data_IF_974579561011
#
_entry.id   IF_974579561011
#
_cell.length_a   1.000
_cell.length_b   1.000
_cell.length_c   1.000
_cell.angle_alpha   90.00
_cell.angle_beta   90.00
_cell.angle_gamma   90.00
#
_symmetry.space_group_name_H-M   'P 1'
#
loop_
_entity.id
_entity.type
_entity.pdbx_description
1 polymer ?
#
# COMPACT_ATOMS: atom_id res chain seq x y z
N UNK A 1 -19.90 5.44 36.37
CA UNK A 1 -18.93 4.19 35.62
C UNK A 1 -18.67 4.84 33.85
N UNK A 2 -17.00 4.76 34.29
CA UNK A 2 -16.53 5.62 32.99
C UNK A 2 -16.72 4.94 31.93
N UNK A 3 -17.13 5.25 30.78
CA UNK A 3 -18.10 5.02 29.45
C UNK A 3 -16.76 4.21 29.30
N UNK A 4 -17.08 3.10 28.82
CA UNK A 4 -15.84 1.75 28.36
C UNK A 4 -15.67 1.83 27.02
N UNK A 5 -15.12 3.12 26.61
CA UNK A 5 -14.85 3.71 25.22
C UNK A 5 -14.53 2.94 24.42
N UNK A 6 -14.88 2.36 23.36
CA UNK A 6 -14.22 1.55 22.73
C UNK A 6 -13.09 1.64 22.03
N UNK A 7 -11.58 0.97 22.20
CA UNK A 7 -10.67 0.70 21.14
C UNK A 7 -10.56 0.70 19.82
N UNK A 8 -10.65 1.50 18.94
CA UNK A 8 -10.29 0.54 17.22
C UNK A 8 -8.94 0.18 17.27
N UNK A 9 -8.90 -0.78 16.20
CA UNK A 9 -8.21 -1.75 15.69
C UNK A 9 -6.93 -0.46 14.84
N UNK A 10 -7.51 0.47 13.58
CA UNK A 10 -6.86 2.11 13.33
C UNK A 10 -7.75 2.88 12.93
N UNK A 11 -7.88 3.62 14.04
CA UNK A 11 -8.36 4.65 14.08
C UNK A 11 -7.85 5.66 13.20
N UNK A 12 -8.89 6.98 12.40
CA UNK A 12 -7.64 8.41 12.35
C UNK A 12 -7.71 8.72 13.72
N UNK A 13 -6.89 9.54 13.73
CA UNK A 13 -5.62 9.93 14.47
C UNK A 13 -4.93 11.46 13.70
N UNK A 14 -5.26 12.71 14.08
CA UNK A 14 -5.15 14.13 13.50
C UNK A 14 -3.90 14.46 14.79
N UNK A 15 -3.29 15.22 14.20
CA UNK A 15 -2.21 15.76 14.86
C UNK A 15 -2.36 16.79 15.83
N UNK A 16 -1.89 16.30 17.01
CA UNK A 16 -2.46 17.69 18.55
C UNK A 16 -2.17 18.78 18.37
N UNK A 17 -0.97 19.18 17.23
CA UNK A 17 -0.68 20.52 16.36
C UNK A 17 -1.70 21.03 16.00
N UNK A 18 -2.87 20.73 15.18
CA UNK A 18 -3.65 21.23 14.19
C UNK A 18 -2.78 21.15 12.98
N UNK A 19 -1.78 21.17 12.97
CA UNK A 19 -1.05 21.14 11.40
C UNK A 19 -2.19 20.38 9.94
N UNK A 20 -3.03 20.14 10.02
CA UNK A 20 -4.24 19.82 9.10
C UNK A 20 -5.36 20.82 8.56
N UNK A 21 -5.47 21.21 9.74
CA UNK A 21 -6.20 22.63 9.88
C UNK A 21 -5.86 24.00 9.49
N UNK A 22 -4.06 23.87 9.32
CA UNK A 22 -3.34 24.97 8.75
C UNK A 22 -3.78 25.28 7.01
N UNK A 23 -3.72 23.99 6.63
CA UNK A 23 -3.43 23.56 5.34
C UNK A 23 -4.87 23.69 4.55
N UNK A 24 -6.07 23.30 5.37
CA UNK A 24 -7.38 23.20 5.15
C UNK A 24 -7.99 24.63 5.10
N UNK A 25 -7.23 25.47 6.25
CA UNK A 25 -7.67 27.03 6.14
C UNK A 25 -6.90 27.81 4.96
N UNK A 26 -5.97 27.17 4.61
CA UNK A 26 -5.35 27.95 3.43
C UNK A 26 -6.33 27.65 2.29
N UNK A 27 -6.31 26.68 1.96
CA UNK A 27 -7.18 26.38 0.53
C UNK A 27 -8.60 26.84 1.02
N UNK A 28 -9.42 27.15 1.69
CA UNK A 28 -10.83 28.05 1.76
C UNK A 28 -10.36 29.51 1.71
N UNK A 29 -9.24 30.43 2.56
CA UNK A 29 -8.85 31.33 2.00
C UNK A 29 -8.27 31.94 0.64
N UNK A 30 -7.90 30.68 -0.08
CA UNK A 30 -7.77 31.19 -1.52
C UNK A 30 -8.75 31.32 -1.93
N UNK A 31 -9.75 30.53 -1.72
CA UNK A 31 -11.15 29.65 -2.39
C UNK A 31 -10.72 29.16 -3.04
N UNK A 32 -9.93 28.09 -3.34
CA UNK A 32 -8.93 27.14 -3.88
C UNK A 32 -9.20 25.21 -3.47
N UNK A 33 -10.26 24.87 -3.37
CA UNK A 33 -10.65 23.46 -2.90
C UNK A 33 -11.32 22.56 -3.75
N UNK A 34 -10.33 23.06 -5.10
CA UNK A 34 -10.62 22.05 -6.55
C UNK A 34 -9.67 20.72 -6.12
N UNK A 35 -9.42 19.85 -7.13
CA UNK A 35 -8.62 18.81 -7.27
C UNK A 35 -7.12 19.43 -8.04
N UNK A 36 -6.84 20.68 -8.29
CA UNK A 36 -5.78 20.97 -8.34
C UNK A 36 -5.56 22.24 -6.79
N UNK A 37 -4.56 22.64 -6.65
CA UNK A 37 -4.02 23.80 -6.14
C UNK A 37 -2.37 23.46 -5.11
N UNK A 38 -1.84 24.45 -4.43
CA UNK A 38 -1.05 24.30 -3.59
C UNK A 38 -0.66 23.04 -2.81
N UNK A 39 -1.90 22.84 -1.91
CA UNK A 39 -1.73 21.71 -1.36
C UNK A 39 -1.14 20.34 -1.96
N UNK A 40 -2.11 20.47 -3.31
CA UNK A 40 -1.69 19.09 -4.17
C UNK A 40 -0.19 18.91 -4.14
N UNK A 41 0.31 20.13 -5.23
CA UNK A 41 1.38 20.18 -5.39
C UNK A 41 2.60 19.89 -4.41
N UNK A 42 1.83 20.57 -3.38
CA UNK A 42 2.99 20.92 -2.05
C UNK A 42 3.02 19.59 -1.33
N UNK A 43 2.08 18.48 -1.44
CA UNK A 43 1.68 17.00 -0.93
C UNK A 43 2.90 16.01 -1.76
N UNK A 44 2.75 16.12 -2.77
CA UNK A 44 3.31 15.29 -4.17
C UNK A 44 4.94 16.25 -3.93
N UNK A 45 5.42 17.16 -3.61
CA UNK A 45 6.71 17.54 -3.84
C UNK A 45 7.25 16.38 -1.74
N UNK A 46 6.62 17.37 -1.23
CA UNK A 46 7.05 16.73 0.36
C UNK A 46 7.27 14.93 0.68
N UNK A 47 6.20 14.35 -0.35
CA UNK A 47 6.09 12.64 0.08
C UNK A 47 7.49 12.68 -1.08
N UNK A 48 7.74 13.05 -2.25
CA UNK A 48 8.92 13.22 -2.83
C UNK A 48 10.48 12.92 -1.99
N UNK A 49 9.95 14.28 -1.16
CA UNK A 49 11.34 14.69 -0.26
C UNK A 49 11.50 13.76 1.05
N UNK A 50 10.42 13.20 1.62
CA UNK A 50 10.67 12.46 2.78
C UNK A 50 10.89 11.25 1.98
N UNK A 51 10.21 10.47 1.16
CA UNK A 51 10.50 8.58 0.58
C UNK A 51 11.48 8.63 -0.26
N UNK A 52 12.47 9.97 -0.94
CA UNK A 52 13.43 9.67 -1.52
C UNK A 52 12.66 9.20 -3.37
N UNK A 53 11.76 9.54 -3.30
CA UNK A 53 11.06 9.15 -4.84
C UNK A 53 11.18 10.48 -5.95
N UNK A 54 11.32 10.11 -7.14
CA UNK A 54 11.41 11.26 -7.79
C UNK A 54 10.55 11.91 -8.77
N UNK A 55 9.02 11.35 -8.85
CA UNK A 55 7.92 11.84 -8.85
C UNK A 55 6.90 11.24 -8.10
N UNK A 56 6.12 12.30 -8.18
CA UNK A 56 4.66 11.70 -7.64
C UNK A 56 3.00 12.17 -8.18
N UNK A 57 2.42 11.40 -7.98
CA UNK A 57 1.10 11.89 -8.76
C UNK A 57 -0.10 11.85 -7.40
N UNK A 58 -0.75 12.65 -6.39
CA UNK A 58 -1.25 12.93 -5.84
C UNK A 58 -2.99 11.88 -6.32
N UNK A 59 -3.40 11.08 -5.65
CA UNK A 59 -4.64 10.23 -6.43
C UNK A 59 -5.45 10.27 -5.09
N UNK A 60 -7.01 9.67 -5.94
CA UNK A 60 -8.29 9.77 -5.15
C UNK A 60 -8.33 8.51 -3.97
N UNK A 61 -7.53 7.52 -4.25
CA UNK A 61 -6.87 6.27 -3.40
C UNK A 61 -6.21 5.38 -3.70
N UNK A 62 -5.26 4.22 -2.54
CA UNK A 62 -4.36 4.21 -3.27
C UNK A 62 -4.38 2.32 -4.55
N UNK A 63 -6.34 2.31 -4.62
CA UNK A 63 -6.42 1.35 -5.83
C UNK A 63 -6.60 2.41 -7.13
N UNK A 64 -6.82 3.30 -7.32
CA UNK A 64 -6.48 4.51 -7.88
C UNK A 64 -5.11 4.28 -8.86
N UNK A 65 -4.22 4.59 -7.47
CA UNK A 65 -3.03 4.80 -7.58
C UNK A 65 -2.20 3.71 -8.47
N UNK A 66 -2.35 2.07 -7.92
CA UNK A 66 -2.60 1.11 -8.69
C UNK A 66 -2.95 0.70 -9.93
N UNK A 67 -4.11 1.14 -10.45
CA UNK A 67 -4.66 1.01 -11.47
C UNK A 67 -4.07 1.85 -12.67
N UNK A 68 -3.70 3.69 -12.22
CA UNK A 68 -2.88 4.30 -13.27
C UNK A 68 -1.52 3.75 -12.92
N UNK A 69 -1.03 3.17 -11.97
CA UNK A 69 0.57 2.57 -12.09
C UNK A 69 1.05 1.38 -13.36
N UNK A 70 -0.58 0.17 -13.43
CA UNK A 70 -0.46 -0.86 -13.95
C UNK A 70 -0.25 0.18 -15.31
N UNK A 71 -1.12 0.80 -15.45
CA UNK A 71 -1.62 1.64 -16.86
C UNK A 71 -0.22 2.27 -17.48
N UNK A 72 0.22 2.87 -16.57
CA UNK A 72 1.84 3.59 -16.60
C UNK A 72 2.64 2.69 -16.70
N UNK A 73 3.28 0.89 -16.56
CA UNK A 73 3.85 0.77 -16.61
C UNK A 73 3.67 -0.21 -17.93
N UNK A 74 2.44 -0.15 -18.53
CA UNK A 74 2.33 -0.49 -20.07
C UNK A 74 0.54 -1.74 -19.92
N UNK A 75 0.50 -1.89 -19.14
CA UNK A 75 -0.49 -3.02 -18.42
C UNK A 75 -1.46 -3.22 -19.90
N UNK A 76 -2.14 -4.01 -20.48
CA UNK A 76 -3.25 -4.29 -21.15
C UNK A 76 -3.83 -5.39 -21.06
N UNK A 77 -5.54 -5.06 -21.69
CA UNK A 77 -6.13 -6.44 -21.79
C UNK A 77 -5.51 -7.69 -22.02
N UNK A 78 -5.83 -8.84 -21.60
CA UNK A 78 -4.91 -10.35 -21.82
C UNK A 78 -3.42 -10.39 -21.16
N UNK A 79 -2.95 -9.36 -20.49
CA UNK A 79 -1.43 -9.58 -19.87
C UNK A 79 -1.46 -10.50 -18.82
N UNK A 80 -0.29 -10.95 -18.60
CA UNK A 80 -0.48 -11.33 -17.20
C UNK A 80 0.38 -10.73 -15.79
N UNK A 81 0.00 -10.67 -14.94
CA UNK A 81 0.73 -9.91 -13.49
C UNK A 81 0.60 -10.92 -12.90
N UNK A 82 1.84 -10.69 -12.15
CA UNK A 82 2.02 -11.54 -10.68
C UNK A 82 1.64 -11.31 -9.49
N UNK A 83 1.17 -11.06 -8.81
CA UNK A 83 0.52 -10.63 -7.90
C UNK A 83 0.74 -11.15 -6.34
N UNK A 84 0.87 -11.05 -5.35
CA UNK A 84 0.55 -11.32 -3.72
C UNK A 84 -0.36 -11.94 -3.56
N UNK A 85 -0.55 -13.21 -2.81
CA UNK A 85 -2.03 -13.62 -2.61
C UNK A 85 -2.15 -13.07 -1.08
N UNK A 86 -1.54 -13.21 0.04
CA UNK A 86 -1.43 -12.62 1.19
C UNK A 86 -2.01 -11.05 1.17
N UNK A 87 -2.65 -10.64 0.43
CA UNK A 87 -3.42 -9.00 0.29
C UNK A 87 -4.38 -8.55 0.41
N UNK A 88 -4.66 -7.55 0.43
CA UNK A 88 -6.05 -6.63 0.43
C UNK A 88 -6.51 -6.80 -1.15
N UNK A 89 -7.80 -6.65 -1.19
CA UNK A 89 -8.41 -6.85 -2.56
C UNK A 89 -7.95 -5.73 -3.49
N UNK A 90 -7.84 -4.50 -3.04
CA UNK A 90 -7.42 -3.20 -3.64
C UNK A 90 -5.86 -3.53 -4.39
N UNK A 91 -5.13 -4.87 -4.23
CA UNK A 91 -3.80 -4.94 -5.02
C UNK A 91 -4.39 -6.03 -5.68
N UNK A 92 -5.43 -6.54 -6.03
CA UNK A 92 -5.69 -7.56 -7.34
C UNK A 92 -6.84 -6.82 -7.82
N UNK A 93 -7.46 -6.33 -8.05
CA UNK A 93 -8.52 -5.59 -8.31
C UNK A 93 -8.15 -4.28 -9.74
N UNK A 94 -7.19 -3.57 -9.34
CA UNK A 94 -7.14 -3.09 -11.03
C UNK A 94 -6.65 -3.79 -11.56
N UNK A 95 -5.61 -5.15 -11.61
CA UNK A 95 -5.55 -5.69 -12.80
C UNK A 95 -6.90 -6.18 -13.72
N UNK A 96 -7.40 -6.86 -13.17
CA UNK A 96 -9.10 -7.33 -13.33
C UNK A 96 -10.00 -5.93 -14.28
N UNK A 97 -9.60 -4.75 -13.65
CA UNK A 97 -10.33 -3.67 -14.39
C UNK A 97 -9.73 -3.01 -15.57
N UNK A 98 -8.32 -3.54 -15.83
CA UNK A 98 -7.66 -3.62 -16.90
C UNK A 98 -8.00 -4.52 -18.03
N UNK A 99 -8.32 -5.74 -17.79
CA UNK A 99 -8.71 -6.76 -17.97
C UNK A 99 -7.32 -7.83 -18.23
N UNK A 100 -6.63 -7.28 -17.64
CA UNK A 100 -5.20 -7.94 -17.80
C UNK A 100 -5.97 -9.26 -16.41
N UNK A 101 -4.80 -10.49 -16.14
CA UNK A 101 -4.95 -11.24 -15.61
C UNK A 101 -4.35 -11.96 -14.19
N UNK A 102 -4.82 -11.65 -13.22
CA UNK A 102 -3.72 -11.62 -12.08
C UNK A 102 -3.15 -13.46 -12.00
N UNK A 103 -2.17 -13.40 -11.29
CA UNK A 103 -1.66 -14.85 -11.20
C UNK A 103 -0.84 -14.61 -9.47
N UNK A 104 -1.33 -15.43 -8.93
CA UNK A 104 -1.24 -15.36 -7.34
C UNK A 104 0.07 -16.49 -6.98
N UNK A 105 1.20 -15.12 -6.01
CA UNK A 105 2.38 -15.68 -5.56
C UNK A 105 1.82 -15.70 -4.11
N UNK A 106 2.37 -17.27 -3.81
CA UNK A 106 2.18 -17.47 -2.46
C UNK A 106 3.44 -16.82 -1.10
N UNK A 107 3.20 -16.45 -0.25
CA UNK A 107 4.03 -15.72 1.02
C UNK A 107 5.22 -16.80 0.97
N UNK A 108 6.32 -15.68 1.62
CA UNK A 108 7.69 -17.10 2.59
C UNK A 108 7.18 -16.52 4.41
N UNK A 109 7.61 -17.66 5.07
CA UNK A 109 6.95 -17.40 6.38
C UNK A 109 7.88 -16.25 7.39
N UNK A 110 9.48 -16.05 6.69
CA UNK A 110 10.20 -15.19 6.71
C UNK A 110 9.64 -13.64 6.89
N UNK A 111 8.76 -13.13 6.11
CA UNK A 111 8.75 -11.94 5.59
C UNK A 111 6.84 -11.88 5.48
N UNK A 112 6.28 -13.22 5.43
CA UNK A 112 4.92 -12.96 4.94
C UNK A 112 4.24 -12.25 3.52
N UNK A 113 5.84 -11.91 3.41
CA UNK A 113 5.30 -10.96 1.93
C UNK A 113 5.50 -12.24 1.07
N UNK A 114 5.45 -11.61 -0.63
CA UNK A 114 5.80 -12.60 -1.37
C UNK A 114 6.77 -13.39 -1.35
N UNK A 115 6.54 -14.97 -1.67
CA UNK A 115 7.55 -15.37 -1.40
C UNK A 115 9.04 -15.44 -3.21
N UNK A 116 10.38 -15.31 -3.20
CA UNK A 116 10.67 -15.35 -4.05
C UNK A 116 10.77 -16.48 -5.03
N UNK A 117 11.09 -17.56 -3.81
CA UNK A 117 11.15 -18.82 -4.84
C UNK A 117 9.84 -19.46 -5.48
N UNK A 118 8.29 -18.85 -4.87
CA UNK A 118 7.08 -18.88 -5.30
C UNK A 118 7.37 -17.92 -7.11
N UNK A 119 7.47 -17.14 -6.92
CA UNK A 119 8.08 -16.15 -7.79
C UNK A 119 8.68 -16.40 -8.94
N UNK A 120 9.79 -17.39 -8.57
CA UNK A 120 10.69 -18.20 -9.90
C UNK A 120 10.05 -18.81 -10.15
N UNK A 121 9.23 -19.53 -9.60
CA UNK A 121 8.39 -20.88 -10.26
C UNK A 121 7.24 -20.76 -11.09
N UNK A 122 6.78 -18.95 -11.15
CA UNK A 122 6.00 -18.47 -11.63
C UNK A 122 6.32 -17.40 -12.81
N UNK A 123 7.74 -17.76 -13.03
CA UNK A 123 7.95 -17.17 -14.19
C UNK A 123 8.89 -18.10 -15.10
N UNK A 124 9.17 -19.13 -14.62
CA UNK A 124 9.28 -20.66 -15.05
C UNK A 124 8.43 -21.05 -15.74
N UNK A 125 6.53 -20.80 -14.82
CA UNK A 125 5.74 -21.47 -15.95
C UNK A 125 5.34 -20.16 -16.79
N UNK A 126 5.53 -19.32 -16.61
CA UNK A 126 4.77 -17.68 -17.29
C UNK A 126 6.09 -16.94 -17.68
N UNK A 127 7.13 -17.22 -18.72
CA UNK A 127 8.21 -16.72 -18.98
C UNK A 127 7.98 -15.15 -19.30
N UNK A 128 7.27 -15.12 -20.14
CA UNK A 128 6.18 -13.76 -20.97
C UNK A 128 5.80 -13.03 -20.11
N UNK A 129 5.75 -12.88 -18.67
CA UNK A 129 5.10 -12.27 -17.89
C UNK A 129 5.84 -10.93 -17.43
N UNK A 130 5.64 -9.57 -17.80
CA UNK A 130 6.49 -8.58 -17.60
C UNK A 130 5.94 -7.45 -16.21
N UNK A 131 5.41 -7.75 -15.23
CA UNK A 131 4.75 -7.14 -14.09
C UNK A 131 4.53 -8.24 -13.04
N UNK A 132 4.95 -7.27 -11.98
CA UNK A 132 4.89 -7.94 -10.91
C UNK A 132 4.28 -6.98 -9.50
N UNK A 133 3.05 -7.39 -9.20
CA UNK A 133 2.68 -5.87 -7.70
C UNK A 133 3.66 -6.99 -6.30
N UNK A 134 4.46 -6.04 -5.92
CA UNK A 134 4.75 -6.76 -4.50
C UNK A 134 4.39 -5.83 -3.54
N UNK A 135 3.71 -6.21 -1.92
CA UNK A 135 3.12 -5.66 -1.24
C UNK A 135 3.89 -5.76 -0.59
N UNK A 136 4.05 -4.81 0.74
CA UNK A 136 4.58 -4.87 1.58
C UNK A 136 4.04 -4.82 3.09
N UNK A 137 3.63 -6.21 3.69
CA UNK A 137 2.30 -6.53 4.43
C UNK A 137 2.23 -5.85 5.79
N UNK A 138 0.98 -5.08 5.89
CA UNK A 138 0.85 -4.64 7.93
C UNK A 138 2.40 -3.93 7.93
N UNK A 139 3.03 -3.08 6.78
CA UNK A 139 3.86 -2.45 6.73
C UNK A 139 5.62 -3.64 7.63
N UNK A 140 5.21 -4.27 6.73
CA UNK A 140 6.96 -5.46 7.07
C UNK A 140 7.20 -5.06 5.37
N UNK A 141 8.42 -5.04 4.92
CA UNK A 141 8.98 -5.17 3.81
C UNK A 141 9.19 -6.23 3.12
N UNK A 142 9.15 -6.75 2.09
CA UNK A 142 9.35 -7.68 1.64
C UNK A 142 10.54 -8.33 0.99
N UNK A 143 11.23 -8.67 0.63
CA UNK A 143 13.02 -9.44 0.23
C UNK A 143 13.11 -8.41 -1.31
N UNK A 144 13.15 -7.34 -1.17
CA UNK A 144 13.32 -6.57 -2.31
C UNK A 144 14.34 -6.98 -3.15
N UNK A 145 15.51 -7.41 -2.11
CA UNK A 145 16.57 -7.44 -2.92
C UNK A 145 16.65 -9.17 -3.61
N UNK A 146 16.17 -9.49 -3.29
CA UNK A 146 16.00 -11.80 -4.05
C UNK A 146 14.75 -11.13 -5.40
N UNK A 147 13.55 -10.46 -5.01
CA UNK A 147 12.26 -10.27 -5.50
C UNK A 147 13.18 -9.07 -6.91
N UNK A 148 13.69 -8.11 -6.96
CA UNK A 148 14.51 -7.57 -7.92
C UNK A 148 15.29 -8.26 -9.02
N UNK A 149 15.91 -9.23 -7.91
CA UNK A 149 17.05 -9.77 -8.98
C UNK A 149 16.37 -11.31 -9.99
N UNK A 150 15.02 -11.27 -9.29
CA UNK A 150 14.65 -12.31 -10.31
C UNK A 150 13.65 -11.42 -11.00
N UNK A 151 13.23 -10.32 -10.84
CA UNK A 151 12.35 -9.43 -12.22
C UNK A 151 13.47 -9.16 -12.98
N UNK A 152 14.41 -8.44 -13.02
CA UNK A 152 15.63 -8.62 -13.80
C UNK A 152 15.98 -9.36 -14.64
N UNK A 153 16.49 -10.23 -14.39
CA UNK A 153 16.46 -11.90 -14.61
C UNK A 153 15.17 -11.69 -16.43
N UNK A 154 14.31 -11.64 -16.11
CA UNK A 154 13.12 -11.72 -17.37
C UNK A 154 12.69 -10.56 -17.42
N UNK A 155 13.21 -9.19 -17.38
CA UNK A 155 13.03 -7.88 -17.97
C UNK A 155 11.64 -7.24 -17.24
N UNK A 156 11.14 -7.77 -16.05
CA UNK A 156 9.82 -7.79 -15.74
C UNK A 156 9.87 -6.33 -14.33
N UNK A 157 8.92 -5.00 -14.63
CA UNK A 157 8.80 -4.31 -13.99
C UNK A 157 8.37 -4.94 -12.67
N UNK A 158 8.23 -3.82 -11.86
CA UNK A 158 8.01 -3.96 -10.22
C UNK A 158 7.30 -2.68 -10.14
N UNK A 159 5.70 -3.13 -9.63
CA UNK A 159 4.91 -2.36 -8.98
C UNK A 159 4.75 -2.49 -7.37
N UNK A 160 5.19 -1.42 -5.95
CA UNK A 160 5.56 -2.15 -5.39
C UNK A 160 4.32 -1.17 -4.34
N UNK A 161 3.12 -1.93 -4.07
CA UNK A 161 1.77 -1.97 -3.11
C UNK A 161 2.47 -1.43 -1.40
N UNK A 162 3.02 -0.20 -1.28
CA UNK A 162 3.54 0.57 -0.37
C UNK A 162 1.90 1.11 0.78
N UNK A 163 1.22 0.47 0.24
CA UNK A 163 -0.24 0.82 0.89
C UNK A 163 -0.37 1.49 2.49
N UNK A 164 0.91 0.21 3.11
CA UNK A 164 1.02 -0.45 4.78
C UNK A 164 2.26 0.07 5.39
N UNK A 165 3.15 0.54 4.32
CA UNK A 165 4.61 0.43 4.78
C UNK A 165 5.44 2.04 4.62
N UNK A 166 4.41 3.10 4.09
CA UNK A 166 5.31 4.16 4.87
C UNK A 166 5.28 5.09 6.20
N UNK A 167 6.79 5.04 5.88
CA UNK A 167 7.81 5.03 6.85
C UNK A 167 8.82 3.58 7.18
N UNK A 168 7.84 2.54 6.01
CA UNK A 168 9.03 1.23 6.64
C UNK A 168 10.69 1.58 6.16
N UNK A 169 11.52 1.14 6.22
CA UNK A 169 12.85 1.43 5.58
C UNK A 169 13.57 -0.50 5.92
N UNK A 170 13.61 -0.22 4.23
CA UNK A 170 14.31 -1.69 4.00
C UNK A 170 15.89 -1.48 3.40
N UNK A 171 16.73 -2.09 4.18
CA UNK A 171 18.09 -1.94 4.29
C UNK A 171 18.81 -0.14 3.89
N UNK A 172 18.02 1.04 4.99
CA UNK A 172 18.23 2.10 4.78
C UNK A 172 17.91 2.83 3.47
N UNK A 173 16.78 2.24 2.67
CA UNK A 173 15.89 3.11 1.53
C UNK A 173 14.32 2.74 1.88
N UNK A 174 13.72 3.52 2.03
CA UNK A 174 12.07 3.53 1.71
C UNK A 174 11.82 2.65 0.81
N UNK A 175 10.60 1.59 1.66
CA UNK A 175 9.34 1.00 0.55
C UNK A 175 9.11 1.64 -0.31
N UNK A 176 8.40 1.57 -1.39
CA UNK A 176 7.71 1.81 -2.57
C UNK A 176 8.98 2.75 -3.11
N UNK A 177 9.74 2.45 -3.35
CA UNK A 177 10.83 3.53 -3.94
C UNK A 177 11.99 2.29 -4.71
N UNK A 178 12.10 1.42 -4.35
CA UNK A 178 12.47 -0.21 -5.07
C UNK A 178 12.24 -0.73 -6.54
N UNK A 179 11.07 -0.96 -6.84
CA UNK A 179 9.97 -1.00 -8.22
C UNK A 179 10.32 0.12 -9.14
N UNK A 180 9.57 0.17 -10.21
CA UNK A 180 9.55 0.66 -10.63
C UNK A 180 8.37 2.31 -10.85
N UNK A 181 7.46 1.63 -10.11
CA UNK A 181 6.42 2.49 -8.89
C UNK A 181 5.95 2.21 -8.02
N UNK A 182 5.95 3.23 -7.18
CA UNK A 182 5.20 2.64 -5.80
C UNK A 182 3.96 3.50 -5.52
N UNK A 183 3.22 2.94 -4.39
CA UNK A 183 2.06 3.22 -4.69
C UNK A 183 1.58 2.95 -2.50
N UNK A 184 1.10 4.49 -2.41
CA UNK A 184 1.00 4.66 -0.87
C UNK A 184 -0.65 5.22 -1.02
N UNK A 185 -1.12 4.99 0.27
CA UNK A 185 -2.62 4.85 0.93
C UNK A 185 -2.55 5.66 1.71
N UNK A 186 -3.57 6.49 1.88
CA UNK A 186 -4.29 7.88 2.97
C UNK A 186 -5.65 7.17 3.27
N UNK A 187 -6.12 5.86 3.27
CA UNK A 187 -7.20 5.63 3.31
C UNK A 187 -7.32 5.84 5.35
N UNK A 188 -8.60 5.92 5.64
CA UNK A 188 -8.82 6.35 7.15
C UNK A 188 -8.16 5.58 8.17
N UNK A 189 -7.94 4.27 7.86
CA UNK A 189 -6.87 3.74 8.75
C UNK A 189 -5.55 3.62 8.66
N UNK A 190 -4.99 3.97 7.70
CA UNK A 190 -3.87 4.42 7.48
C UNK A 190 -2.84 4.86 8.65
N UNK A 191 -1.44 4.79 8.55
CA UNK A 191 -0.69 5.15 9.17
C UNK A 191 -0.30 6.59 9.19
N UNK A 192 -0.70 7.48 8.60
CA UNK A 192 -1.39 8.82 8.58
C UNK A 192 -2.81 8.48 7.46
N UNK A 193 -3.44 9.65 7.69
CA UNK A 193 -4.70 9.45 6.60
C UNK A 193 -5.11 11.09 5.95
N UNK A 194 -5.91 10.93 5.16
CA UNK A 194 -6.41 12.31 4.38
C UNK A 194 -7.51 11.93 4.44
N UNK A 195 -8.58 11.40 5.05
CA UNK A 195 -10.10 10.63 4.87
C UNK A 195 -9.69 9.36 4.03
N UNK A 196 -9.70 9.60 2.63
CA UNK A 196 -9.43 9.14 1.29
C UNK A 196 -8.65 9.59 0.68
N UNK A 197 -7.75 8.45 0.34
CA UNK A 197 -6.45 9.20 -0.66
C UNK A 197 -5.34 8.26 -0.58
N UNK A 198 -4.56 8.41 -1.86
CA UNK A 198 -3.66 7.89 -2.16
C UNK A 198 -2.18 8.61 -3.01
N UNK A 199 -1.01 7.68 -3.75
CA UNK A 199 -0.37 8.36 -3.97
C UNK A 199 0.13 7.38 -4.90
N UNK A 200 0.77 7.65 -6.36
CA UNK A 200 1.55 6.77 -7.04
C UNK A 200 2.65 7.48 -7.55
N UNK A 201 3.74 7.36 -6.85
CA UNK A 201 5.49 7.81 -7.06
C UNK A 201 6.21 6.87 -8.48
N UNK A 202 6.75 7.20 -8.89
CA UNK A 202 7.36 6.69 -10.16
C UNK A 202 9.41 6.85 -10.00
N UNK A 203 10.15 5.62 -10.03
CA UNK A 203 11.24 5.97 -9.38
C UNK A 203 12.25 5.66 -10.93
N UNK A 204 11.76 5.55 -12.00
CA UNK A 204 12.71 4.97 -13.37
C UNK A 204 13.39 6.55 -13.84
N UNK A 205 14.26 6.23 -14.18
CA UNK A 205 15.23 7.64 -14.84
C UNK A 205 14.27 9.07 -14.79
N UNK A 206 15.34 9.67 -14.91
CA UNK A 206 14.33 11.12 -14.18
C UNK A 206 13.40 11.76 -15.78
N UNK A 207 13.69 11.59 -16.91
CA UNK A 207 12.95 12.25 -18.01
C UNK A 207 11.96 11.27 -18.32
N UNK A 208 11.80 9.68 -17.75
CA UNK A 208 10.91 8.81 -18.26
C UNK A 208 9.84 8.99 -17.42
N UNK A 209 10.07 9.30 -15.97
CA UNK A 209 9.58 9.08 -14.39
C UNK A 209 8.38 10.31 -15.10
N UNK A 210 9.27 11.35 -15.43
CA UNK A 210 8.52 12.98 -15.06
C UNK A 210 7.39 12.61 -16.26
N UNK A 211 7.87 12.16 -17.48
CA UNK A 211 6.74 11.78 -19.15
C UNK A 211 5.72 10.88 -18.23
N UNK A 212 6.31 9.97 -17.57
CA UNK A 212 5.08 9.04 -17.01
C UNK A 212 4.04 9.50 -15.86
N UNK A 213 4.68 10.22 -14.89
CA UNK A 213 3.80 11.19 -13.68
C UNK A 213 2.69 11.90 -14.45
N UNK A 214 3.71 12.82 -15.59
CA UNK A 214 2.71 13.46 -16.29
C UNK A 214 1.61 12.88 -16.96
N UNK A 215 1.50 11.44 -17.41
CA UNK A 215 0.59 10.59 -18.28
C UNK A 215 0.07 10.27 -17.03
N UNK A 216 0.06 9.92 -15.79
CA UNK A 216 -0.76 9.60 -14.63
C UNK A 216 -1.49 10.87 -14.39
N UNK A 217 -1.04 12.15 -13.91
CA UNK A 217 -2.29 13.56 -14.20
C UNK A 217 -2.98 13.54 -14.97
N UNK A 218 -2.35 13.19 -16.09
CA UNK A 218 -3.84 13.55 -17.46
C UNK A 218 -4.97 12.65 -17.54
N UNK A 219 -4.90 11.15 -17.33
CA UNK A 219 -5.59 10.06 -16.92
C UNK A 219 -6.38 10.50 -15.52
N UNK A 220 -5.86 10.87 -15.09
CA UNK A 220 -6.76 11.13 -13.47
C UNK A 220 -7.43 12.16 -13.45
N UNK A 221 -7.37 13.65 -14.30
CA UNK A 221 -8.32 14.43 -14.64
C UNK A 221 -8.98 14.08 -15.94
N UNK A 222 -9.65 13.08 -16.26
CA UNK A 222 -10.48 12.05 -17.64
C UNK A 222 -9.74 12.61 -18.98
N UNK A 223 -8.49 12.69 -18.99
CA UNK A 223 -7.61 12.75 -20.17
C UNK A 223 -8.23 14.33 -21.11
N UNK A 224 -8.36 15.02 -20.43
CA UNK A 224 -9.09 16.39 -21.18
C UNK A 224 -7.88 16.83 -21.94
N UNK A 225 -7.41 17.02 -23.54
CA UNK A 225 -6.61 17.36 -24.27
C UNK A 225 -6.61 19.07 -24.05
N UNK A 226 -5.14 19.90 -24.20
CA UNK A 226 -5.30 21.34 -24.09
C UNK A 226 -6.38 21.62 -25.39
N UNK A 227 -7.30 21.51 -25.57
CA UNK A 227 -7.86 22.65 -26.60
C UNK A 227 -8.68 23.13 -25.78
N UNK A 228 -9.70 24.15 -26.47
CA UNK A 228 -10.65 25.17 -26.44
C UNK A 228 -12.35 24.63 -25.95
N UNK A 229 -12.55 23.89 -26.69
CA UNK A 229 -13.49 22.88 -26.62
C UNK A 229 -12.96 21.35 -25.67
N UNK A 230 -13.74 21.14 -24.95
CA UNK A 230 -13.84 19.81 -24.77
C UNK A 230 -13.37 18.78 -25.14
N UNK A 231 -11.90 17.91 -25.51
CA UNK A 231 -11.98 17.14 -26.68
C UNK A 231 -11.07 16.00 -25.08
N UNK A 232 -11.19 14.74 -25.71
CA UNK A 232 -10.76 13.48 -24.95
C UNK A 232 -10.23 12.89 -26.12
N UNK A 233 -8.68 12.80 -26.04
CA UNK A 233 -7.87 11.64 -27.13
C UNK A 233 -8.05 10.29 -26.67
N UNK A 234 -8.44 10.11 -25.18
CA UNK A 234 -8.13 8.80 -24.53
C UNK A 234 -8.89 8.79 -23.70
N UNK A 235 -9.44 7.75 -23.16
CA UNK A 235 -10.22 7.20 -21.98
C UNK A 235 -9.40 7.30 -20.78
N UNK A 236 -10.08 8.23 -19.86
CA UNK A 236 -9.74 8.83 -18.58
C UNK A 236 -10.49 8.78 -17.28
N UNK A 237 -10.12 8.75 -16.00
CA UNK A 237 -10.68 8.96 -14.91
C UNK A 237 -10.58 10.14 -14.32
N UNK A 238 -11.58 9.94 -13.05
CA UNK A 238 -11.91 11.43 -11.97
C UNK A 238 -11.14 10.70 -11.07
N UNK A 239 -9.74 10.75 -10.81
CA UNK A 239 -9.14 9.71 -9.63
C UNK A 239 -7.96 10.95 -9.32
N UNK A 240 -8.28 12.46 -9.55
CA UNK A 240 -7.38 13.42 -8.79
C UNK A 240 -7.60 13.68 -7.77
N UNK A 241 -6.61 13.89 -6.48
CA UNK A 241 -7.05 14.14 -4.73
C UNK A 241 -7.60 16.00 -4.96
N UNK A 242 -8.55 16.08 -3.97
CA UNK A 242 -8.44 17.12 -4.15
C UNK A 242 -7.58 18.78 -2.85
N UNK A 243 -7.53 19.33 -3.18
CA UNK A 243 -6.52 20.43 -2.60
C UNK A 243 -6.53 20.49 -1.04
N UNK A 244 -7.99 20.28 -0.45
CA UNK A 244 -8.51 19.96 0.40
C UNK A 244 -7.75 18.49 1.66
N UNK A 245 -8.03 17.42 0.59
CA UNK A 245 -7.62 16.52 1.46
C UNK A 245 -5.65 16.18 1.16
N UNK A 246 -5.52 17.09 0.31
CA UNK A 246 -4.07 17.13 0.05
C UNK A 246 -3.46 18.34 1.35
N UNK A 247 -3.89 18.81 2.24
CA UNK A 247 -3.53 19.89 3.19
C UNK A 247 -3.75 18.91 4.18
N UNK A 248 -4.94 18.09 4.37
CA UNK A 248 -4.84 17.11 5.40
C UNK A 248 -3.25 16.48 5.21
N UNK A 249 -3.25 15.50 4.09
CA UNK A 249 -1.96 14.72 4.15
C UNK A 249 -0.33 15.59 4.45
N UNK A 250 -0.34 16.74 4.00
CA UNK A 250 1.01 17.71 4.33
C UNK A 250 1.11 17.96 5.98
N UNK A 251 -0.34 17.66 6.48
CA UNK A 251 -0.36 17.97 8.04
C UNK A 251 0.20 17.19 8.34
N UNK A 252 -0.58 15.43 8.30
CA UNK A 252 -0.35 14.37 8.73
C UNK A 252 1.20 14.06 8.63
N UNK A 253 2.02 14.24 7.46
CA UNK A 253 3.17 14.17 6.92
C UNK A 253 4.19 14.65 8.08
N UNK A 254 3.71 15.97 8.34
CA UNK A 254 4.73 15.90 9.88
C UNK A 254 4.92 15.83 10.81
N UNK A 255 3.98 14.72 11.23
CA UNK A 255 3.74 13.58 12.34
C UNK A 255 3.80 12.23 12.19
N UNK A 256 4.17 11.76 10.94
CA UNK A 256 4.36 10.35 10.82
C UNK A 256 5.41 9.62 11.35
N UNK A 257 6.82 10.40 11.85
CA UNK A 257 8.02 9.82 12.27
C UNK A 257 7.57 9.27 13.59
N UNK A 258 6.53 10.23 14.38
CA UNK A 258 6.11 10.46 15.39
C UNK A 258 5.17 8.95 15.75
N UNK A 259 4.21 9.15 14.30
CA UNK A 259 2.88 7.71 14.64
C UNK A 259 4.10 6.58 13.87
N UNK A 260 5.25 6.42 13.26
CA UNK A 260 5.50 5.13 13.23
C UNK A 260 6.29 5.07 14.89
N UNK A 261 6.74 5.59 15.60
CA UNK A 261 7.72 5.45 17.10
C UNK A 261 6.59 5.12 18.01
N UNK A 262 5.08 5.66 17.30
CA UNK A 262 4.10 5.07 18.35
C UNK A 262 3.67 3.55 18.31
N UNK A 263 3.78 3.04 16.86
CA UNK A 263 3.13 2.05 16.26
C UNK A 263 4.07 0.79 16.73
N UNK A 264 5.60 0.88 16.54
CA UNK A 264 6.71 0.04 17.17
C UNK A 264 6.45 -0.10 18.51
N UNK A 265 6.10 0.80 19.17
CA UNK A 265 6.07 1.13 20.36
C UNK A 265 5.11 -0.21 21.25
N UNK A 266 3.58 0.13 20.32
CA UNK A 266 2.99 -0.62 20.50
C UNK A 266 3.31 -2.12 20.28
N UNK A 267 3.93 -2.58 19.04
CA UNK A 267 4.28 -4.05 18.85
C UNK A 267 5.06 -4.75 19.97
N UNK A 268 6.55 -4.25 20.29
CA UNK A 268 7.56 -4.14 21.46
C UNK A 268 6.71 -4.21 22.88
N UNK A 269 5.47 -4.12 22.86
CA UNK A 269 4.49 -4.04 24.14
C UNK A 269 3.90 -5.57 23.85
N UNK A 270 3.32 -5.95 22.96
CA UNK A 270 3.05 -7.06 22.60
C UNK A 270 3.98 -8.27 22.55
N UNK A 271 5.07 -8.01 21.98
CA UNK A 271 6.11 -9.09 21.85
C UNK A 271 6.82 -9.28 23.53
N UNK A 272 6.87 -8.33 23.79
CA UNK A 272 7.09 -8.58 25.56
C UNK A 272 6.29 -9.52 26.22
N UNK A 273 4.46 -9.00 26.43
CA UNK A 273 3.44 -9.07 26.77
C UNK A 273 3.30 -10.35 26.39
N UNK A 274 3.81 -11.22 25.33
CA UNK A 274 3.31 -12.78 24.55
C UNK A 274 4.78 -13.61 24.40
N UNK A 275 5.69 -13.04 25.10
CA UNK A 275 7.27 -13.52 25.04
C UNK A 275 7.02 -15.09 25.55
N UNK A 276 6.55 -15.34 26.70
CA UNK A 276 5.86 -16.45 27.88
C UNK A 276 5.29 -17.62 26.77
N UNK A 277 4.54 -17.23 25.99
CA UNK A 277 3.36 -17.93 25.17
C UNK A 277 3.90 -18.65 24.04
N UNK A 278 3.98 -20.26 24.46
CA UNK A 278 4.73 -20.68 23.33
C UNK A 278 3.54 -20.56 21.74
N UNK A 279 2.50 -20.83 22.14
CA UNK A 279 1.89 -20.89 20.90
C UNK A 279 1.08 -19.65 20.51
N UNK A 280 1.96 -18.68 20.56
CA UNK A 280 1.77 -17.14 19.71
C UNK A 280 3.04 -16.80 19.04
N UNK A 281 3.03 -16.35 17.79
CA UNK A 281 4.08 -16.37 17.04
C UNK A 281 4.38 -15.05 16.86
N UNK A 282 4.94 -13.75 16.77
CA UNK A 282 4.47 -12.31 16.68
C UNK A 282 5.04 -12.20 15.09
N UNK A 283 4.19 -10.98 14.02
CA UNK A 283 4.73 -10.83 12.66
C UNK A 283 6.14 -11.06 12.66
N UNK A 284 6.84 -11.75 11.79
CA UNK A 284 8.19 -11.63 11.60
C UNK A 284 8.85 -10.07 11.11
N UNK A 285 10.16 -9.42 12.10
CA UNK A 285 10.65 -8.89 11.73
C UNK A 285 11.99 -9.11 11.35
N UNK A 286 12.72 -8.56 10.12
CA UNK A 286 14.12 -9.40 9.72
C UNK A 286 14.88 -8.09 10.24
N UNK A 287 16.18 -8.33 10.03
CA UNK A 287 17.19 -7.74 10.29
C UNK A 287 16.97 -6.33 9.61
N UNK A 288 16.88 -6.94 8.25
CA UNK A 288 17.16 -5.82 6.93
C UNK A 288 16.16 -4.96 6.94
N UNK A 289 14.99 -5.21 7.79
CA UNK A 289 13.67 -4.38 7.91
C UNK A 289 13.43 -3.31 9.31
N UNK A 290 13.18 -2.14 8.99
CA UNK A 290 12.43 -1.33 9.86
C UNK A 290 11.68 -1.35 9.62
N UNK A 291 10.37 -2.09 10.57
CA UNK A 291 8.86 -1.85 9.80
C UNK A 291 8.25 -0.21 10.54
N UNK A 292 7.23 0.35 9.40
CA UNK A 292 6.43 1.03 10.53
C UNK A 292 5.28 0.41 11.70
N UNK A 293 5.05 -1.03 11.72
CA UNK A 293 4.12 -1.50 12.35
C UNK A 293 3.07 -0.83 12.20
N UNK A 294 2.42 -0.81 11.18
CA UNK A 294 1.24 -0.07 10.98
C UNK A 294 -0.05 -0.89 12.04
N UNK A 295 -0.10 -1.89 11.73
CA UNK A 295 -1.01 -3.17 12.33
C UNK A 295 0.09 -4.09 13.04
N UNK A 296 0.13 -4.54 14.64
CA UNK A 296 0.27 -5.44 15.28
C UNK A 296 -0.34 -6.97 14.71
N UNK A 297 0.53 -7.99 14.48
CA UNK A 297 -0.23 -9.14 13.60
C UNK A 297 0.68 -10.45 14.58
N UNK A 298 0.12 -11.09 14.96
CA UNK A 298 0.39 -12.72 15.66
C UNK A 298 -0.40 -14.18 14.72
N UNK A 299 0.21 -15.32 14.92
CA UNK A 299 -0.14 -16.00 14.40
C UNK A 299 -0.65 -17.01 15.50
N UNK A 300 -1.68 -18.12 16.27
CA UNK A 300 -1.52 -19.12 16.64
C UNK A 300 -1.47 -20.44 16.78
N UNK A 301 -0.72 -21.13 16.79
CA UNK A 301 -0.09 -22.12 16.45
C UNK A 301 -1.24 -23.43 17.39
N UNK A 302 -1.39 -22.92 18.59
CA UNK A 302 -1.96 -23.97 19.37
C UNK A 302 -3.07 -24.62 19.06
N UNK A 303 -3.97 -25.37 19.40
CA UNK A 303 -5.08 -26.14 19.27
C UNK A 303 -6.27 -25.60 20.00
N UNK A 304 -5.92 -25.39 21.34
CA UNK A 304 -6.77 -24.82 22.27
C UNK A 304 -7.60 -23.82 22.23
N UNK A 305 -7.31 -22.44 21.37
CA UNK A 305 -7.41 -21.37 21.22
C UNK A 305 -7.78 -21.01 19.93
N UNK A 306 -8.85 -20.44 19.25
CA UNK A 306 -8.09 -20.14 17.62
C UNK A 306 -8.55 -18.26 17.97
N UNK A 307 -8.39 -18.06 16.63
CA UNK A 307 -8.41 -16.35 16.33
C UNK A 307 -9.74 -15.70 16.75
N UNK A 308 -10.80 -17.10 16.49
CA UNK A 308 -12.18 -16.18 16.72
C UNK A 308 -12.39 -16.16 18.10
N UNK A 309 -11.74 -17.05 18.94
CA UNK A 309 -11.98 -17.20 20.56
C UNK A 309 -11.51 -15.68 21.18
N UNK A 310 -10.27 -15.35 20.76
CA UNK A 310 -9.58 -13.70 21.42
C UNK A 310 -9.81 -12.97 20.69
N UNK A 311 -10.94 -12.46 19.02
CA UNK A 311 -11.70 -11.65 18.95
C UNK A 311 -12.66 -11.23 19.51
N UNK A 312 -13.31 -12.65 19.81
CA UNK A 312 -14.65 -12.73 20.80
C UNK A 312 -14.47 -12.13 22.37
N UNK A 313 -13.05 -12.21 23.26
CA UNK A 313 -12.97 -12.28 24.38
C UNK A 313 -12.63 -10.52 24.31
N UNK A 314 -11.59 -9.71 23.41
CA UNK A 314 -11.85 -8.56 23.02
C UNK A 314 -13.12 -7.53 22.71
N UNK A 315 -13.72 -8.64 21.88
CA UNK A 315 -15.20 -8.12 21.85
C UNK A 315 -15.94 -7.13 23.24
N UNK A 316 -15.88 -8.71 23.90
CA UNK A 316 -16.04 -8.35 25.33
C UNK A 316 -16.08 -6.78 26.14
N UNK A 317 -15.00 -6.95 25.89
CA UNK A 317 -13.65 -5.92 26.32
C UNK A 317 -13.79 -4.66 25.48
N UNK A 318 -14.98 -4.41 24.69
CA UNK A 318 -14.64 -3.09 23.74
C UNK A 318 -13.81 -2.72 22.95
N UNK A 319 -12.87 -3.58 22.59
CA UNK A 319 -11.66 -3.90 21.71
C UNK A 319 -12.09 -4.39 20.21
N UNK A 320 -11.70 -3.53 19.37
CA UNK A 320 -11.56 -4.17 17.92
C UNK A 320 -10.31 -5.26 17.58
N UNK A 321 -10.90 -6.37 16.96
CA UNK A 321 -9.56 -6.98 15.95
C UNK A 321 -9.93 -7.27 15.17
N UNK A 322 -9.29 -8.07 14.37
CA UNK A 322 -9.66 -8.70 13.02
C UNK A 322 -8.64 -10.16 12.52
N UNK A 323 -9.31 -10.80 12.19
CA UNK A 323 -8.10 -11.87 11.68
C UNK A 323 -7.82 -11.30 10.36
N UNK A 324 -6.16 -12.01 10.37
CA UNK A 324 -5.41 -12.08 9.10
C UNK A 324 -6.28 -12.13 7.71
N UNK A 325 -5.63 -11.37 6.78
CA UNK A 325 -6.98 -11.04 5.36
C UNK A 325 -7.06 -12.67 4.80
N UNK A 326 -8.03 -13.21 4.32
CA UNK A 326 -8.35 -13.91 3.87
C UNK A 326 -7.49 -13.62 2.34
N UNK A 327 -6.43 -15.22 1.50
CA UNK A 327 -5.65 -14.91 0.32
C UNK A 327 -6.44 -14.53 -0.55
N UNK A 328 -5.91 -13.53 -1.39
CA UNK A 328 -6.85 -13.41 -2.84
C UNK A 328 -7.35 -14.64 -3.53
N UNK A 329 -6.17 -15.60 -3.86
CA UNK A 329 -6.90 -16.65 -4.64
C UNK A 329 -7.82 -18.07 -3.72
N UNK A 330 -8.34 -17.39 -2.81
CA UNK A 330 -9.18 -18.62 -2.11
C UNK A 330 -10.43 -17.65 -2.16
N UNK A 331 -10.76 -15.77 -2.40
CA UNK A 331 -11.51 -14.93 -2.76
C UNK A 331 -12.95 -15.62 -3.80
N UNK A 332 -13.93 -15.74 -3.41
CA UNK A 332 -14.58 -16.15 -5.26
C UNK A 332 -14.83 -15.18 -5.87
N UNK A 333 -14.40 -14.27 -6.07
CA UNK A 333 -14.12 -13.19 -7.56
C UNK A 333 -13.00 -13.78 -7.68
N UNK A 334 -12.19 -14.58 -6.77
CA UNK A 334 -10.39 -14.77 -8.02
C UNK A 334 -10.35 -16.16 -8.18
N UNK A 335 -11.27 -17.17 -7.72
CA UNK A 335 -10.86 -18.82 -7.71
C UNK A 335 -10.42 -19.20 -8.98
N UNK A 336 -10.95 -18.58 -10.24
CA UNK A 336 -10.82 -18.98 -11.39
C UNK A 336 -9.25 -18.35 -11.76
N UNK A 337 -8.56 -17.67 -11.25
CA UNK A 337 -7.01 -17.39 -11.24
C UNK A 337 -5.97 -18.17 -11.23
N UNK A 338 -4.60 -18.44 -11.37
CA UNK A 338 -3.64 -19.47 -11.28
C UNK A 338 -2.98 -18.89 -9.35
N UNK A 339 -2.48 -19.71 -8.92
CA UNK A 339 -1.88 -19.78 -7.74
C UNK A 339 -1.08 -20.52 -7.28
N UNK A 340 0.58 -19.83 -7.02
CA UNK A 340 1.90 -20.53 -7.52
C UNK A 340 2.03 -20.91 -6.10
N UNK A 341 2.25 -22.00 -5.48
CA UNK A 341 1.94 -22.32 -4.10
C UNK A 341 3.66 -22.49 -3.15
N UNK A 342 3.54 -22.52 -2.24
CA UNK A 342 5.14 -22.38 -1.88
C UNK A 342 4.97 -22.65 -0.10
N UNK A 343 4.09 -24.22 0.05
CA UNK A 343 3.90 -24.42 1.39
C UNK A 343 2.63 -23.69 1.85
N UNK A 344 1.66 -23.20 1.24
CA UNK A 344 0.39 -22.91 1.75
C UNK A 344 1.11 -21.63 2.74
N UNK A 345 1.93 -21.06 2.67
CA UNK A 345 2.09 -20.12 3.62
C UNK A 345 1.28 -18.82 3.99
N UNK A 346 0.37 -18.58 2.83
CA UNK A 346 -0.52 -17.35 2.77
C UNK A 346 -1.84 -18.13 2.95
N UNK A 347 -2.22 -19.13 3.36
CA UNK A 347 -3.64 -19.78 3.85
C UNK A 347 -2.98 -20.11 5.22
#
# INVERSE_FOLDING_TARGET
MAENKRLYLSSPNMSSQGYEMEYIKLAFDTNWISTLGQNVDGFENEMCGYTGARYAAALSSGTAAIHLGLKAAGVKEGDRVFCQSLTFSATANPIVYIGAEPVFIDSDEQTWNMSPEALRRAFEKYPDTKYVIVVHLYGLAADMDEIRSICDEYGAMIIEDAAESLGTVYKGKMTGTFGDYGIYSFNGNKIITTSGGGMLVCNLDDETAQERINKVRFWSTQSRDPARHYQHSEIGYNYRMSNIIAGIGRGQLKVLDERVAQKRAIYERYKAAFADIADIHMMPINSFCEPNCWLTCFAITGDKVCPNDIMDALAEKNIESRPIWKPMHLQPVFEKYDYIDNGAVAE
#
